data_IF_323165745472
#
_entry.id   IF_323165745472
#
_cell.length_a   1.000
_cell.length_b   1.000
_cell.length_c   1.000
_cell.angle_alpha   90.00
_cell.angle_beta   90.00
_cell.angle_gamma   90.00
#
_symmetry.space_group_name_H-M   'P 1'
#
loop_
_entity.id
_entity.type
_entity.pdbx_description
1 polymer ?
#
# COMPACT_ATOMS: atom_id res chain seq x y z
N UNK A 1 6.54 2.96 -7.26
CA UNK A 1 7.68 3.35 -7.79
C UNK A 1 8.38 4.17 -6.51
N UNK A 2 8.31 5.36 -6.08
CA UNK A 2 8.82 6.41 -5.16
C UNK A 2 8.93 5.98 -3.98
N UNK A 3 8.21 4.54 -3.28
CA UNK A 3 8.50 4.32 -2.16
C UNK A 3 9.41 3.22 -2.18
N UNK A 4 10.16 3.29 -3.22
CA UNK A 4 10.99 1.89 -3.55
C UNK A 4 12.29 1.98 -3.82
N UNK A 5 12.24 3.53 -4.48
CA UNK A 5 13.81 4.33 -4.49
C UNK A 5 14.14 4.82 -3.12
N UNK A 6 13.63 5.57 -2.09
CA UNK A 6 13.49 5.48 -0.66
C UNK A 6 14.47 4.71 0.00
N UNK A 7 13.57 3.17 -0.09
CA UNK A 7 14.02 2.24 0.88
C UNK A 7 14.97 1.31 0.15
N UNK A 8 15.67 1.28 -1.33
CA UNK A 8 17.09 1.23 -1.89
C UNK A 8 17.69 2.15 -1.32
N UNK A 9 18.04 3.39 -1.41
CA UNK A 9 18.66 4.16 -0.25
C UNK A 9 19.19 3.71 0.79
N UNK A 10 17.85 3.29 1.46
CA UNK A 10 17.88 3.27 3.19
C UNK A 10 18.79 1.96 3.18
N UNK A 11 19.08 1.17 2.03
CA UNK A 11 19.38 -0.33 1.91
C UNK A 11 21.45 -0.22 1.66
N UNK A 12 21.58 0.80 0.43
CA UNK A 12 22.64 1.75 0.04
C UNK A 12 23.44 1.74 1.17
N UNK A 13 22.80 2.85 2.10
CA UNK A 13 23.27 3.55 3.42
C UNK A 13 23.77 2.38 4.45
N UNK A 14 23.09 0.84 4.75
CA UNK A 14 23.53 0.30 5.56
C UNK A 14 24.64 -0.77 5.22
N UNK A 15 24.58 -0.83 3.75
CA UNK A 15 26.30 -1.47 3.32
C UNK A 15 26.85 -0.60 2.82
N UNK A 16 26.82 0.45 2.92
CA UNK A 16 27.88 1.69 2.92
C UNK A 16 28.63 1.83 4.75
N UNK A 17 27.78 1.34 5.39
CA UNK A 17 28.43 1.33 7.10
C UNK A 17 28.84 0.15 6.98
N UNK A 18 28.82 -1.39 6.08
CA UNK A 18 29.51 -2.48 6.69
C UNK A 18 28.64 -2.85 7.53
N UNK A 19 27.09 -2.76 7.44
CA UNK A 19 26.29 -3.84 8.16
C UNK A 19 25.10 -4.48 6.56
N UNK A 20 25.85 -5.29 6.10
CA UNK A 20 25.09 -6.28 5.34
C UNK A 20 24.32 -7.38 5.48
N UNK A 21 24.31 -7.96 6.63
CA UNK A 21 23.45 -8.61 7.03
C UNK A 21 21.87 -7.73 7.85
N UNK A 22 21.77 -6.86 8.32
CA UNK A 22 20.97 -5.90 8.08
C UNK A 22 20.24 -5.40 6.43
N UNK A 23 21.03 -4.94 5.91
CA UNK A 23 20.64 -4.65 4.43
C UNK A 23 20.12 -6.32 3.71
N UNK A 24 20.65 -7.18 3.44
CA UNK A 24 20.05 -8.35 3.15
C UNK A 24 18.97 -9.00 3.88
N UNK A 25 18.61 -8.60 4.97
CA UNK A 25 17.50 -9.13 5.65
C UNK A 25 15.69 -7.56 5.57
N UNK A 26 16.68 -6.61 5.68
CA UNK A 26 15.91 -5.41 5.00
C UNK A 26 15.36 -5.74 3.40
N UNK A 27 16.42 -6.14 2.49
CA UNK A 27 15.54 -6.36 1.30
C UNK A 27 14.91 -7.25 1.20
N UNK A 28 14.97 -8.92 1.95
CA UNK A 28 13.82 -9.80 1.92
C UNK A 28 12.99 -9.40 2.16
N UNK A 29 12.55 -8.78 3.77
CA UNK A 29 11.67 -8.07 4.21
C UNK A 29 10.73 -7.10 3.11
N UNK A 30 11.62 -6.36 2.29
CA UNK A 30 11.07 -5.50 1.76
C UNK A 30 10.57 -5.76 0.68
N UNK A 31 11.17 -7.04 -0.20
CA UNK A 31 10.22 -7.59 -1.60
C UNK A 31 9.13 -8.06 -1.17
N UNK A 32 9.01 -9.11 -0.12
CA UNK A 32 7.35 -9.43 0.46
C UNK A 32 6.06 -8.24 0.43
N UNK A 33 7.13 -6.88 1.34
CA UNK A 33 5.87 -6.12 1.45
C UNK A 33 5.68 -5.44 0.24
N UNK A 34 6.67 -5.24 -0.67
CA UNK A 34 6.14 -4.64 -2.13
C UNK A 34 5.35 -5.30 -2.46
N UNK A 35 5.61 -6.74 -2.76
CA UNK A 35 4.53 -7.58 -3.85
C UNK A 35 3.35 -8.02 -2.96
N UNK A 36 3.45 -7.80 -1.67
CA UNK A 36 1.84 -7.66 -1.39
C UNK A 36 1.22 -6.48 -1.78
N UNK A 37 1.54 -4.83 -1.39
CA UNK A 37 1.22 -3.83 -1.88
C UNK A 37 1.10 -3.99 -3.71
N UNK A 38 2.01 -4.04 -4.69
CA UNK A 38 1.94 -4.27 -5.82
C UNK A 38 0.17 -4.99 -6.15
N UNK A 39 1.02 -6.70 -5.59
CA UNK A 39 -0.42 -7.55 -6.17
C UNK A 39 -1.28 -6.67 -5.57
N UNK A 40 -1.86 -6.70 -4.22
CA UNK A 40 -2.98 -5.32 -3.45
C UNK A 40 -3.73 -4.31 -4.54
N UNK A 41 -2.59 -3.26 -5.08
CA UNK A 41 -3.09 -2.49 -5.95
C UNK A 41 -3.62 -3.04 -7.14
N UNK A 42 -3.20 -3.79 -7.88
CA UNK A 42 -3.49 -4.36 -8.78
C UNK A 42 -4.83 -4.82 -8.76
N UNK A 43 -5.26 -5.54 -7.58
CA UNK A 43 -6.60 -6.36 -7.44
C UNK A 43 -7.47 -5.12 -7.25
N UNK A 44 -7.38 -4.04 -6.62
CA UNK A 44 -7.96 -2.76 -6.08
C UNK A 44 -8.38 -1.97 -7.24
N UNK A 45 -7.15 -1.95 -8.49
CA UNK A 45 -7.82 -1.43 -9.88
C UNK A 45 -8.03 -2.02 -10.35
N UNK A 46 -8.30 -3.37 -10.66
CA UNK A 46 -9.43 -4.69 -11.74
C UNK A 46 -10.46 -4.51 -10.78
N UNK A 47 -10.76 -4.28 -9.94
CA UNK A 47 -12.31 -3.63 -8.93
C UNK A 47 -12.73 -2.80 -9.30
N UNK A 48 -12.03 -1.34 -9.56
CA UNK A 48 -12.23 0.24 -9.75
C UNK A 48 -12.80 -0.19 -11.56
N UNK A 49 -12.06 -0.91 -12.36
CA UNK A 49 -12.84 -1.15 -13.67
C UNK A 49 -13.40 -1.59 -13.43
N UNK A 50 -14.14 -2.49 -12.96
CA UNK A 50 -15.50 -3.15 -13.04
C UNK A 50 -16.71 -2.07 -12.92
N UNK A 51 -15.91 -1.45 -12.20
CA UNK A 51 -17.22 -0.29 -11.50
C UNK A 51 -17.47 1.11 -12.92
N UNK A 52 -15.98 1.64 -13.13
CA UNK A 52 -15.95 2.91 -13.64
C UNK A 52 -16.09 2.45 -15.10
N UNK A 53 -15.63 1.47 -15.80
CA UNK A 53 -15.59 0.75 -16.85
C UNK A 53 -14.01 1.01 -17.41
N UNK A 54 -13.30 0.96 -18.49
CA UNK A 54 -11.68 0.61 -18.60
C UNK A 54 -11.78 2.06 -19.03
N UNK A 55 -10.59 2.86 -18.16
CA UNK A 55 -10.40 4.03 -18.56
C UNK A 55 -8.97 3.82 -17.26
N UNK A 56 -7.61 3.77 -18.11
CA UNK A 56 -6.50 4.03 -17.05
C UNK A 56 -6.34 5.34 -16.49
N UNK A 57 -7.46 6.43 -16.54
CA UNK A 57 -6.75 8.11 -16.35
C UNK A 57 -7.95 8.03 -14.78
N UNK A 58 -8.92 7.01 -14.72
CA UNK A 58 -10.40 7.28 -13.53
C UNK A 58 -9.88 6.23 -12.63
N UNK A 59 -9.20 4.53 -13.46
CA UNK A 59 -9.23 4.00 -12.50
C UNK A 59 -8.00 3.85 -11.25
N UNK A 60 -7.07 4.51 -11.77
CA UNK A 60 -5.63 4.45 -10.90
C UNK A 60 -5.79 5.92 -10.15
N UNK A 61 -6.52 6.86 -10.19
CA UNK A 61 -6.60 7.97 -9.49
C UNK A 61 -6.83 7.74 -8.55
N UNK A 62 -6.10 7.75 -7.87
CA UNK A 62 -6.63 7.28 -6.09
C UNK A 62 -7.69 8.84 -5.52
N UNK A 63 -7.38 9.88 -6.11
CA UNK A 63 -8.11 10.84 -5.82
C UNK A 63 -10.29 10.17 -5.44
N UNK A 64 -10.34 9.25 -6.53
CA UNK A 64 -11.84 8.76 -6.79
C UNK A 64 -11.98 7.43 -6.27
N UNK A 65 -10.61 6.88 -5.45
CA UNK A 65 -10.71 5.31 -5.52
C UNK A 65 -11.22 5.19 -3.49
N UNK A 66 -11.97 5.98 -3.39
CA UNK A 66 -12.19 6.01 -1.94
C UNK A 66 -13.25 4.74 -1.42
N UNK A 67 -13.23 4.00 -0.27
CA UNK A 67 -14.66 3.53 0.19
C UNK A 67 -15.01 2.10 -0.41
N UNK A 68 -13.46 1.97 -1.19
CA UNK A 68 -13.14 0.05 -1.65
C UNK A 68 -13.35 -0.87 -0.36
N UNK A 69 -13.74 -0.50 0.91
CA UNK A 69 -13.31 -1.41 1.81
C UNK A 69 -14.68 -2.40 1.83
N UNK A 70 -15.93 -1.81 1.73
CA UNK A 70 -16.95 -2.64 1.37
C UNK A 70 -16.94 -3.76 0.27
N UNK A 71 -16.34 -3.65 -0.34
CA UNK A 71 -16.14 -4.69 -2.22
C UNK A 71 -14.74 -5.69 -2.14
N UNK A 72 -13.90 -5.21 -1.33
CA UNK A 72 -12.67 -6.33 -1.42
C UNK A 72 -11.85 -5.99 -0.42
N UNK A 73 -13.01 -6.46 1.38
CA UNK A 73 -12.23 -6.90 2.39
C UNK A 73 -11.27 -7.47 2.43
N UNK A 74 -10.45 -8.66 1.86
CA UNK A 74 -9.35 -9.35 1.48
C UNK A 74 -8.30 -8.29 1.18
N UNK A 75 -8.35 -7.75 0.40
CA UNK A 75 -7.00 -7.33 -0.23
C UNK A 75 -7.07 -5.37 0.26
N UNK A 76 -8.03 -5.17 1.47
CA UNK A 76 -8.06 -4.21 2.66
C UNK A 76 -7.14 -4.46 3.43
N UNK A 77 -6.91 -6.19 3.64
CA UNK A 77 -6.36 -6.15 5.06
C UNK A 77 -4.41 -7.08 4.66
N UNK A 78 -4.64 -7.46 3.18
CA UNK A 78 -3.60 -7.57 2.86
C UNK A 78 -2.36 -6.22 2.51
N UNK A 79 -3.30 -5.44 2.03
CA UNK A 79 -2.85 -4.26 1.73
C UNK A 79 -2.08 -3.09 3.09
N UNK A 80 -3.18 -3.54 3.97
CA UNK A 80 -2.64 -2.74 5.18
C UNK A 80 -1.78 -3.91 5.62
N UNK A 81 -1.33 -4.61 5.92
CA UNK A 81 -0.42 -5.97 5.97
C UNK A 81 0.86 -5.23 5.43
N UNK A 82 0.98 -4.95 4.54
CA UNK A 82 1.82 -4.70 3.10
C UNK A 82 2.21 -3.25 3.69
N UNK A 83 1.28 -2.25 4.29
CA UNK A 83 1.37 -0.63 4.49
C UNK A 83 2.17 -0.92 6.25
N UNK A 84 1.83 -1.57 7.08
CA UNK A 84 1.95 -1.37 8.51
C UNK A 84 3.39 -2.55 8.47
N UNK A 85 3.99 -3.12 7.61
CA UNK A 85 5.23 -4.12 7.42
C UNK A 85 6.19 -2.97 7.09
N UNK A 86 5.75 -2.25 5.64
CA UNK A 86 6.30 -0.93 4.87
C UNK A 86 6.66 0.19 6.25
N UNK A 87 6.19 0.65 7.13
CA UNK A 87 6.33 1.21 7.84
C UNK A 87 6.58 1.31 9.15
N UNK A 88 7.12 -0.68 9.52
CA UNK A 88 7.46 -0.73 10.43
C UNK A 88 6.92 -0.81 11.81
N UNK A 89 6.06 -1.13 11.68
CA UNK A 89 5.07 -0.84 13.41
C UNK A 89 5.51 -2.39 14.22
N UNK A 90 5.83 -2.26 15.37
CA UNK A 90 6.16 -3.68 15.82
C UNK A 90 4.93 -4.64 16.67
N UNK A 91 5.01 -5.04 15.13
CA UNK A 91 4.31 -6.83 15.38
C UNK A 91 5.52 -7.50 14.10
N UNK A 92 6.15 -6.35 13.07
CA UNK A 92 6.56 -7.02 11.55
C UNK A 92 7.98 -6.91 11.54
N UNK A 93 7.97 -7.88 10.72
CA UNK A 93 9.74 -8.27 10.13
C UNK A 93 10.21 -7.04 9.68
N UNK A 94 9.67 -5.84 8.94
CA UNK A 94 9.86 -5.20 8.84
C UNK A 94 10.80 -3.76 9.81
N UNK A 95 10.05 -4.11 10.92
CA UNK A 95 10.07 -2.95 12.34
C UNK A 95 11.80 -3.30 12.76
N UNK A 96 12.05 -5.13 13.13
CA UNK A 96 13.54 -4.96 12.99
C UNK A 96 14.10 -4.89 11.94
N UNK A 97 13.92 -5.39 10.80
CA UNK A 97 15.01 -4.87 9.96
C UNK A 97 15.37 -3.60 9.99
N UNK A 98 14.12 -2.31 10.06
CA UNK A 98 15.08 -1.13 10.19
C UNK A 98 15.38 -0.43 10.70
N UNK A 99 15.18 -0.90 12.41
CA UNK A 99 15.56 -0.56 13.85
C UNK A 99 16.85 -0.94 14.11
N UNK A 100 17.45 -2.62 13.08
CA UNK A 100 18.57 -3.04 13.29
C UNK A 100 19.74 -2.00 12.21
N UNK A 101 19.04 -1.19 11.06
CA UNK A 101 19.69 -0.42 10.32
C UNK A 101 20.03 0.97 11.27
N UNK A 102 18.97 1.42 11.74
CA UNK A 102 18.87 2.88 12.67
C UNK A 102 19.68 2.32 13.83
N UNK A 103 19.93 1.50 14.64
CA UNK A 103 20.84 1.11 15.51
C UNK A 103 22.10 1.20 15.17
N UNK A 104 22.54 0.57 14.03
CA UNK A 104 23.86 0.58 13.34
C UNK A 104 24.12 1.78 12.89
N UNK A 105 23.55 2.76 12.22
CA UNK A 105 22.99 4.04 11.79
C UNK A 105 23.41 5.23 13.13
N UNK A 106 23.02 4.37 14.09
CA UNK A 106 23.46 5.37 15.49
C UNK A 106 24.89 5.24 16.14
N UNK A 107 25.26 4.16 15.70
CA UNK A 107 27.33 3.54 15.91
C UNK A 107 27.65 4.68 14.96
N UNK A 108 27.51 4.54 13.83
CA UNK A 108 28.29 5.00 12.64
C UNK A 108 28.56 6.63 12.71
N UNK A 109 27.32 6.94 12.98
CA UNK A 109 27.31 8.94 13.02
C UNK A 109 25.71 9.03 13.56
N UNK A 110 25.27 10.04 14.31
CA UNK A 110 24.26 10.53 14.64
C UNK A 110 23.41 11.28 13.63
N UNK A 111 24.07 11.87 12.75
CA UNK A 111 23.81 12.78 11.89
C UNK A 111 23.01 11.76 10.69
N UNK A 112 23.89 10.66 9.98
CA UNK A 112 23.23 9.70 9.48
C UNK A 112 22.32 9.22 9.62
N UNK A 113 22.09 8.92 11.48
CA UNK A 113 20.86 8.44 12.06
C UNK A 113 19.75 9.26 11.79
N UNK A 114 20.10 10.53 12.09
CA UNK A 114 18.84 10.92 12.13
C UNK A 114 18.13 11.14 10.82
N UNK A 115 18.94 11.18 9.72
CA UNK A 115 18.41 10.96 8.13
C UNK A 115 18.22 9.67 8.34
N UNK A 116 17.95 8.77 8.51
CA UNK A 116 17.97 7.23 8.48
C UNK A 116 16.13 7.62 8.90
N UNK A 117 16.05 8.29 10.73
CA UNK A 117 15.16 8.19 10.85
C UNK A 117 13.95 8.87 10.76
N UNK A 118 14.36 10.33 9.68
CA UNK A 118 13.57 11.14 9.11
C UNK A 118 12.85 10.63 8.12
N UNK A 119 13.96 9.63 7.53
CA UNK A 119 13.15 9.19 6.13
C UNK A 119 12.61 7.99 6.24
N UNK A 120 12.25 7.45 7.19
CA UNK A 120 11.80 6.14 7.84
C UNK A 120 10.34 6.90 8.20
N UNK A 121 10.10 7.85 8.75
CA UNK A 121 9.17 8.46 9.29
C UNK A 121 8.06 9.33 7.88
N UNK A 122 8.80 9.71 6.94
CA UNK A 122 8.30 10.39 5.64
C UNK A 122 7.67 9.18 5.24
N UNK A 123 8.12 7.55 5.28
CA UNK A 123 7.95 6.32 4.52
C UNK A 123 6.33 6.36 5.05
N UNK A 124 6.55 6.19 6.36
CA UNK A 124 5.35 5.42 7.46
C UNK A 124 3.89 6.78 6.95
N UNK A 125 4.30 7.97 6.92
CA UNK A 125 3.21 9.16 6.18
C UNK A 125 2.79 9.25 4.74
N UNK A 126 3.48 8.44 3.99
CA UNK A 126 2.98 8.95 2.78
C UNK A 126 2.55 7.47 2.20
N UNK A 127 2.90 6.30 3.36
CA UNK A 127 2.09 4.87 3.13
C UNK A 127 1.18 4.75 3.96
N UNK A 128 0.61 5.53 4.94
CA UNK A 128 -0.51 5.74 5.60
C UNK A 128 -1.16 6.41 5.00
N UNK A 129 -1.08 7.59 4.60
CA UNK A 129 -1.96 7.93 3.33
C UNK A 129 -2.78 7.86 2.22
N UNK A 130 -1.77 6.67 1.45
CA UNK A 130 -2.05 6.41 0.57
C UNK A 130 -3.33 5.08 1.17
N UNK A 131 -2.97 4.22 2.08
CA UNK A 131 -4.03 3.58 2.53
C UNK A 131 -5.50 4.31 2.97
N UNK A 132 -5.20 5.37 3.62
CA UNK A 132 -6.36 6.27 3.82
C UNK A 132 -7.64 6.54 2.93
N UNK A 133 -6.26 6.88 2.05
CA UNK A 133 -7.03 7.57 0.53
C UNK A 133 -7.97 6.23 -0.39
N UNK A 134 -7.41 5.12 -0.34
CA UNK A 134 -7.57 4.13 -1.09
C UNK A 134 -8.94 2.94 -0.39
N UNK A 135 -9.18 3.44 0.46
CA UNK A 135 -9.79 2.68 1.81
C UNK A 135 -10.96 3.08 2.74
N UNK A 136 -10.47 4.46 3.43
CA UNK A 136 -11.12 5.14 4.05
C UNK A 136 -12.02 6.43 3.71
N UNK A 137 -11.61 6.92 2.38
CA UNK A 137 -12.01 7.74 1.56
C UNK A 137 -13.62 7.61 1.47
N UNK A 138 -14.39 9.39 0.41
CA UNK A 138 -15.63 8.71 -0.13
C UNK A 138 -15.20 8.41 -1.57
N UNK A 139 -16.03 7.40 -1.81
CA UNK A 139 -16.36 7.09 -3.31
C UNK A 139 -16.92 8.53 -4.02
N UNK A 140 -15.85 9.49 -5.14
CA UNK A 140 -16.10 10.66 -5.65
C UNK A 140 -16.45 10.24 -6.56
N UNK A 141 -17.42 9.46 -7.45
CA UNK A 141 -17.87 8.87 -8.92
C UNK A 141 -18.80 9.61 -9.16
N UNK A 142 -18.75 10.91 -9.53
CA UNK A 142 -20.18 10.71 -10.35
C UNK A 142 -20.76 9.77 -11.36
N UNK A 143 -21.72 8.97 -11.01
CA UNK A 143 -22.43 7.92 -11.72
C UNK A 143 -22.79 8.67 -13.14
N UNK A 144 -21.77 9.49 -13.99
CA UNK A 144 -22.55 9.79 -15.54
C UNK A 144 -22.56 8.12 -16.27
N UNK A 145 -23.92 7.71 -16.08
CA UNK A 145 -24.35 6.91 -17.02
C UNK A 145 -23.83 5.96 -17.97
N UNK A 146 -23.25 4.75 -17.39
CA UNK A 146 -23.19 4.08 -18.13
C UNK A 146 -24.00 2.39 -18.14
N UNK A 147 -24.83 2.75 -19.46
CA UNK A 147 -25.76 1.85 -19.42
C UNK A 147 -24.75 0.34 -20.09
N UNK A 148 -24.05 0.03 -19.24
CA UNK A 148 -23.28 -1.38 -19.85
C UNK A 148 -23.25 -2.63 -18.72
N UNK A 149 -24.20 -3.55 -18.78
CA UNK A 149 -24.80 -5.31 -18.10
C UNK A 149 -23.56 -5.36 -18.14
N UNK A 150 -22.79 -5.93 -17.19
CA UNK A 150 -22.32 -6.92 -16.37
C UNK A 150 -22.03 -6.67 -14.32
N UNK A 151 -22.84 -6.68 -13.78
CA UNK A 151 -22.33 -6.84 -12.63
C UNK A 151 -21.63 -8.39 -12.28
N UNK A 152 -20.73 -8.99 -11.93
CA UNK A 152 -20.42 -10.03 -11.23
C UNK A 152 -21.13 -10.69 -10.43
N UNK A 153 -21.75 -11.66 -10.23
CA UNK A 153 -22.56 -12.24 -9.70
C UNK A 153 -22.49 -12.42 -8.62
N UNK A 154 -21.00 -12.17 -7.16
CA UNK A 154 -20.95 -12.21 -6.56
C UNK A 154 -21.67 -10.35 -5.70
N UNK A 155 -21.90 -9.72 -6.84
CA UNK A 155 -22.63 -8.53 -5.96
C UNK A 155 -24.10 -8.18 -6.25
N UNK A 156 -24.48 -9.51 -6.24
CA UNK A 156 -26.30 -9.55 -6.24
C UNK A 156 -26.60 -10.28 -4.72
N UNK A 157 -25.56 -10.75 -4.50
CA UNK A 157 -26.02 -11.69 -2.93
C UNK A 157 -25.71 -10.74 -2.26
N UNK A 158 -24.54 -9.98 -2.19
CA UNK A 158 -24.28 -9.01 -0.95
C UNK A 158 -25.46 -8.40 -0.82
N UNK A 159 -25.90 -7.75 -1.74
CA UNK A 159 -26.85 -6.30 -2.06
C UNK A 159 -28.51 -6.56 -2.00
N UNK A 160 -28.35 -8.25 -2.24
CA UNK A 160 -30.45 -7.70 -1.66
C UNK A 160 -31.08 -7.13 -2.23
N UNK A 161 -30.55 -7.42 -3.88
CA UNK A 161 -32.00 -6.89 -4.43
C UNK A 161 -33.09 -8.00 -4.80
N UNK A 162 -34.13 -7.27 -3.76
CA UNK A 162 -35.42 -7.95 -4.36
C UNK A 162 -35.69 -6.86 -5.33
N UNK A 163 -36.14 -7.60 -6.12
CA UNK A 163 -37.21 -7.51 -6.87
C UNK A 163 -37.76 -6.06 -7.38
N UNK A 164 -37.75 -5.86 -9.06
CA UNK A 164 -38.29 -4.39 -9.24
C UNK A 164 -38.89 -5.33 -10.97
N UNK A 165 -39.38 -6.18 -10.58
CA UNK A 165 -40.58 -6.50 -11.70
C UNK A 165 -41.65 -5.71 -11.86
N UNK A 166 -41.38 -5.06 -12.99
CA UNK A 166 -42.72 -5.05 -14.03
C UNK A 166 -42.27 -3.96 -15.19
#
# INVERSE_FOLDING_TARGET
PYSTMSQLGYMMLALGMGSYRSALFHLITHAYSKALLFLGSGSVIHSMETIVGYSPDKSQNMVFMGGLTKYVPITKISFLLGTLSLCGIPPLACFWSKDEILNDSWLYSSIFATIAWATAGLTAFYMFRIYLLTFEGHLNINFQNYSGSQTPPYIQSLYGVKDIQK
#
